data_IF_819353788418
#
_entry.id   IF_819353788418
#
_cell.length_a   1.000
_cell.length_b   1.000
_cell.length_c   1.000
_cell.angle_alpha   90.00
_cell.angle_beta   90.00
_cell.angle_gamma   90.00
#
_symmetry.space_group_name_H-M   'P 1'
#
loop_
_entity.id
_entity.type
_entity.pdbx_description
1 polymer ?
#
# COMPACT_ATOMS: atom_id res chain seq x y z
N UNK A 1 12.32 -25.23 -14.51
CA UNK A 1 11.31 -26.63 -14.20
C UNK A 1 10.95 -25.79 -13.40
N UNK A 2 9.77 -25.97 -13.27
CA UNK A 2 8.76 -25.04 -12.69
C UNK A 2 7.59 -26.05 -11.22
N UNK A 3 9.08 -26.37 -9.91
CA UNK A 3 8.11 -26.61 -9.06
C UNK A 3 6.91 -25.68 -8.23
N UNK A 4 5.70 -25.77 -8.82
CA UNK A 4 4.65 -25.14 -8.25
C UNK A 4 3.77 -26.16 -7.57
N UNK A 5 3.64 -26.10 -6.44
CA UNK A 5 2.61 -27.33 -6.23
C UNK A 5 1.93 -25.98 -5.32
N UNK A 6 1.04 -25.48 -5.96
CA UNK A 6 -0.05 -24.82 -5.73
C UNK A 6 -1.39 -26.39 -4.89
N UNK A 7 -1.87 -26.40 -4.40
CA UNK A 7 -3.19 -26.65 -3.17
C UNK A 7 -4.07 -26.06 -3.79
N UNK A 8 -5.47 -26.38 -4.61
CA UNK A 8 -6.68 -25.79 -4.07
C UNK A 8 -6.99 -26.31 -3.20
N UNK A 9 -7.63 -25.20 -1.99
CA UNK A 9 -8.57 -25.23 -1.18
C UNK A 9 -9.80 -25.48 -1.73
N UNK A 10 -10.80 -26.36 -1.48
CA UNK A 10 -11.68 -26.35 -1.48
C UNK A 10 -12.93 -25.44 -1.71
N UNK A 11 -12.12 -24.05 -1.41
CA UNK A 11 -12.72 -22.69 -2.12
C UNK A 11 -12.48 -21.92 -2.88
N UNK A 12 -11.44 -22.66 -4.29
CA UNK A 12 -11.29 -22.16 -4.88
C UNK A 12 -9.58 -21.43 -4.86
N UNK A 13 -9.35 -20.89 -3.55
CA UNK A 13 -8.13 -20.14 -2.95
C UNK A 13 -7.04 -20.75 -3.39
N UNK A 14 -5.99 -20.14 -4.08
CA UNK A 14 -4.45 -20.18 -3.75
C UNK A 14 -3.93 -20.44 -2.80
N UNK A 15 -3.83 -21.58 -1.71
CA UNK A 15 -3.06 -21.00 -0.92
C UNK A 15 -1.67 -21.33 -0.90
N UNK A 16 -1.02 -19.80 -1.03
CA UNK A 16 1.22 -19.80 -1.32
C UNK A 16 1.09 -20.21 0.05
N UNK A 17 1.46 -21.58 0.16
CA UNK A 17 2.74 -22.16 1.35
C UNK A 17 4.02 -22.05 0.39
N UNK A 18 3.92 -20.67 0.83
CA UNK A 18 5.47 -20.02 0.71
C UNK A 18 6.53 -20.54 1.54
N UNK A 19 7.82 -20.85 1.45
CA UNK A 19 8.53 -20.98 2.68
C UNK A 19 8.90 -19.84 2.88
N UNK A 20 9.51 -19.40 4.53
CA UNK A 20 9.79 -17.88 4.47
C UNK A 20 10.89 -17.96 4.03
N UNK A 21 11.85 -18.54 3.46
CA UNK A 21 13.29 -17.90 3.04
C UNK A 21 13.08 -17.76 1.94
N UNK A 22 11.81 -18.10 1.00
CA UNK A 22 10.98 -17.47 -0.30
C UNK A 22 10.49 -15.86 0.04
N UNK A 23 9.35 -16.44 0.97
CA UNK A 23 8.62 -14.57 1.48
C UNK A 23 10.30 -13.08 1.78
N UNK A 24 11.32 -13.53 2.70
CA UNK A 24 11.82 -12.86 3.40
C UNK A 24 12.68 -12.18 1.68
N UNK A 25 13.03 -13.39 0.95
CA UNK A 25 13.65 -13.00 -0.27
C UNK A 25 12.77 -11.94 -1.46
N UNK A 26 11.49 -11.91 -1.56
CA UNK A 26 10.83 -11.26 -1.84
C UNK A 26 10.52 -10.28 -1.17
N UNK A 27 10.11 -9.51 -0.18
CA UNK A 27 10.72 -9.09 0.83
C UNK A 27 11.63 -7.88 0.30
N UNK A 28 12.52 -8.25 0.73
CA UNK A 28 13.56 -7.58 0.65
C UNK A 28 14.00 -6.72 -1.09
N UNK A 29 13.59 -7.88 -1.93
CA UNK A 29 13.46 -7.11 -2.99
C UNK A 29 12.49 -6.09 -3.50
N UNK A 30 11.11 -6.34 -2.81
CA UNK A 30 10.23 -5.03 -3.09
C UNK A 30 10.76 -3.81 -2.13
N UNK A 31 11.34 -4.30 -0.97
CA UNK A 31 12.36 -3.07 0.32
C UNK A 31 13.36 -2.50 -1.02
N UNK A 32 14.29 -2.91 -1.37
CA UNK A 32 15.23 -2.40 -2.44
C UNK A 32 14.32 -1.60 -3.68
N UNK A 33 12.99 -2.11 -3.94
CA UNK A 33 12.32 -1.47 -5.22
C UNK A 33 11.89 -0.19 -4.59
N UNK A 34 11.11 0.22 -3.66
CA UNK A 34 10.75 1.03 -2.29
C UNK A 34 11.70 2.16 -1.91
N UNK A 35 12.65 1.31 -0.91
CA UNK A 35 12.83 2.40 0.23
C UNK A 35 14.55 2.96 -0.75
N UNK A 36 15.28 4.05 -0.05
CA UNK A 36 16.36 4.56 -0.44
C UNK A 36 17.64 3.49 0.55
N UNK A 37 16.75 3.82 1.64
CA UNK A 37 17.20 3.00 3.02
C UNK A 37 16.44 2.38 3.73
N UNK A 38 17.11 1.22 4.68
CA UNK A 38 15.91 0.80 5.59
C UNK A 38 16.45 -0.25 6.58
N UNK A 39 16.09 -0.04 7.51
CA UNK A 39 16.67 -0.63 8.95
C UNK A 39 15.75 -1.43 9.63
N UNK A 40 15.96 -3.21 9.65
CA UNK A 40 15.00 -4.09 10.35
C UNK A 40 15.70 -4.25 12.07
N UNK A 41 14.26 -3.71 12.78
CA UNK A 41 13.71 -3.69 14.03
C UNK A 41 14.43 -5.29 14.74
N UNK A 42 14.52 -4.93 15.84
CA UNK A 42 14.73 -6.00 16.60
C UNK A 42 13.05 -6.88 16.65
N UNK A 43 12.06 -6.62 16.65
CA UNK A 43 10.80 -7.27 16.61
C UNK A 43 10.47 -7.49 15.35
N UNK A 44 11.52 -7.75 14.35
CA UNK A 44 11.23 -7.94 12.65
C UNK A 44 10.51 -6.81 12.12
N UNK A 45 9.90 -5.46 12.55
CA UNK A 45 9.12 -4.47 11.96
C UNK A 45 10.82 -3.72 11.07
N UNK A 46 10.00 -2.89 10.52
CA UNK A 46 10.97 -2.44 9.58
C UNK A 46 10.83 -1.06 9.40
N UNK A 47 11.87 0.32 9.53
CA UNK A 47 11.91 1.47 8.84
C UNK A 47 12.40 1.72 7.91
N UNK A 48 12.66 3.09 7.16
CA UNK A 48 12.92 3.34 6.34
C UNK A 48 12.53 4.36 5.23
N UNK A 49 13.17 5.11 4.48
CA UNK A 49 12.80 6.20 3.54
C UNK A 49 13.06 5.84 2.32
N UNK A 50 11.70 6.11 2.25
CA UNK A 50 10.65 5.91 0.94
C UNK A 50 11.54 6.97 -0.35
N UNK A 51 11.93 6.23 -1.74
CA UNK A 51 12.13 6.86 -2.59
C UNK A 51 11.84 8.23 -3.00
N UNK A 52 11.97 8.95 -3.59
CA UNK A 52 11.27 10.07 -3.97
C UNK A 52 10.18 10.08 -5.32
N UNK A 53 10.65 8.91 -6.00
CA UNK A 53 9.89 8.44 -6.74
C UNK A 53 8.43 7.64 -6.90
N UNK A 54 8.36 7.18 -5.53
CA UNK A 54 7.20 6.23 -4.90
C UNK A 54 6.87 7.44 -4.11
N UNK A 55 7.27 8.58 -3.33
CA UNK A 55 6.38 9.66 -2.67
C UNK A 55 5.84 9.99 -3.82
N UNK A 56 6.27 10.31 -5.02
CA UNK A 56 5.81 11.30 -6.06
C UNK A 56 4.31 10.35 -6.67
N UNK A 57 4.14 9.15 -6.77
CA UNK A 57 3.21 8.25 -7.03
C UNK A 57 2.00 8.68 -6.03
N UNK A 58 2.49 8.61 -4.48
CA UNK A 58 1.70 8.51 -3.97
C UNK A 58 0.78 10.12 -3.68
N UNK A 59 1.70 11.20 -4.06
CA UNK A 59 1.56 13.25 -4.39
C UNK A 59 0.52 12.93 -5.18
N UNK A 60 0.85 12.46 -6.55
CA UNK A 60 -0.06 12.65 -7.58
C UNK A 60 -1.45 11.94 -7.27
N UNK A 61 -1.86 11.04 -6.56
CA UNK A 61 -2.67 10.36 -5.98
C UNK A 61 -3.82 10.68 -5.31
N UNK A 62 -2.62 11.50 -4.20
CA UNK A 62 -3.26 12.50 -2.81
C UNK A 62 -3.16 14.08 -3.04
N UNK A 63 -4.35 15.00 -3.46
CA UNK A 63 -3.84 16.39 -3.34
C UNK A 63 -4.08 16.68 -2.02
N UNK A 64 -3.04 17.16 -1.41
CA UNK A 64 -2.67 17.47 -0.02
C UNK A 64 -3.71 18.87 0.30
N UNK A 65 -3.79 19.84 -0.74
CA UNK A 65 -4.69 20.91 -0.44
C UNK A 65 -6.39 20.80 -0.92
N UNK A 66 -6.66 19.62 -1.11
CA UNK A 66 -8.15 19.30 -1.42
C UNK A 66 -8.80 19.12 -0.16
N UNK A 67 -10.23 18.94 -0.07
CA UNK A 67 -10.77 18.33 0.52
C UNK A 67 -11.55 17.18 -0.26
N UNK A 68 -11.65 15.91 0.02
CA UNK A 68 -12.18 14.87 -0.29
C UNK A 68 -12.84 14.14 0.40
N UNK A 69 -14.04 13.55 -0.73
CA UNK A 69 -15.48 13.14 0.32
C UNK A 69 -14.42 11.20 0.66
N UNK A 70 -15.84 10.83 1.35
CA UNK A 70 -15.24 9.54 1.74
C UNK A 70 -14.77 8.43 0.43
N UNK A 71 -16.19 8.56 -0.32
CA UNK A 71 -16.02 7.70 -1.92
C UNK A 71 -14.59 7.73 -2.91
N UNK A 72 -14.46 8.96 -2.74
CA UNK A 72 -13.32 9.55 -3.39
C UNK A 72 -11.93 9.09 -2.75
N UNK A 73 -11.97 9.17 -1.43
CA UNK A 73 -10.49 8.76 -0.66
C UNK A 73 -10.32 6.88 -0.95
N UNK A 74 -11.55 6.36 -0.98
CA UNK A 74 -11.32 4.94 -1.03
C UNK A 74 -10.90 4.34 -2.97
N UNK A 75 -11.53 5.54 -3.71
CA UNK A 75 -10.66 5.42 -5.01
C UNK A 75 -9.58 6.04 -5.18
N UNK A 76 -9.05 6.85 -4.59
CA UNK A 76 -7.60 7.27 -4.99
C UNK A 76 -6.48 6.20 -4.10
N UNK A 77 -7.50 5.23 -3.03
CA UNK A 77 -6.47 4.50 -2.45
C UNK A 77 -6.12 3.22 -3.01
N UNK A 78 -7.07 3.03 -3.64
CA UNK A 78 -7.08 1.81 -4.43
C UNK A 78 -6.84 1.96 -5.95
N UNK A 79 -6.83 3.18 -6.62
CA UNK A 79 -5.88 3.75 -7.95
C UNK A 79 -3.89 3.53 -7.43
N UNK A 80 -3.95 4.11 -5.96
CA UNK A 80 -2.29 4.41 -5.70
C UNK A 80 -2.01 3.06 -5.23
N UNK A 81 -2.84 2.12 -4.51
CA UNK A 81 -1.83 0.57 -4.57
C UNK A 81 -1.55 0.34 -5.90
N UNK A 82 -2.78 0.30 -6.87
CA UNK A 82 -2.59 0.18 -8.53
C UNK A 82 -1.13 0.24 -9.19
N UNK A 83 -1.00 1.43 -9.06
CA UNK A 83 0.56 2.03 -9.21
C UNK A 83 1.43 1.71 -8.67
N UNK A 84 1.43 1.72 -7.35
CA UNK A 84 2.31 0.91 -6.29
C UNK A 84 2.86 -0.29 -6.86
N UNK A 85 1.94 -1.14 -6.84
CA UNK A 85 1.94 -2.57 -7.43
C UNK A 85 2.64 -2.46 -8.83
N UNK A 86 2.54 -1.75 -9.77
CA UNK A 86 2.67 -1.53 -10.93
C UNK A 86 4.19 -1.14 -10.76
N UNK A 87 4.56 -0.30 -10.17
CA UNK A 87 5.67 0.00 -9.87
C UNK A 87 6.63 -0.96 -9.07
N UNK A 88 6.33 -1.33 -8.78
CA UNK A 88 7.11 -2.34 -7.78
C UNK A 88 7.58 -4.02 -9.02
N UNK A 89 6.61 -4.41 -9.81
CA UNK A 89 5.98 -5.17 -11.12
C UNK A 89 7.42 -4.98 -11.75
N UNK A 90 7.53 -3.30 -12.61
CA UNK A 90 8.15 -3.42 -13.28
C UNK A 90 9.98 -2.91 -12.49
N UNK A 91 9.97 -3.11 -11.48
CA UNK A 91 11.52 -2.74 -10.61
C UNK A 91 11.93 -3.79 -9.96
N UNK A 92 11.25 -5.16 -9.92
CA UNK A 92 11.63 -6.24 -9.08
C UNK A 92 10.82 -7.48 -10.32
N UNK A 93 12.78 -9.00 -10.15
CA UNK A 93 11.92 -9.71 -11.11
C UNK A 93 11.97 -10.91 -9.70
N UNK A 94 10.61 -11.97 -10.52
CA UNK A 94 10.36 -13.00 -9.96
C UNK A 94 9.64 -13.20 -8.64
N UNK A 95 9.01 -11.75 -7.83
CA UNK A 95 8.04 -11.53 -7.10
C UNK A 95 6.37 -12.18 -7.81
N UNK A 96 5.86 -13.12 -7.22
CA UNK A 96 4.71 -13.64 -7.40
C UNK A 96 3.83 -11.78 -7.23
N UNK A 97 2.63 -11.70 -8.59
CA UNK A 97 1.82 -10.72 -8.30
C UNK A 97 1.31 -10.49 -7.27
N UNK A 98 -0.25 -11.59 -7.18
CA UNK A 98 -0.58 -11.37 -5.62
C UNK A 98 0.35 -11.25 -4.69
N UNK A 99 1.54 -11.57 -4.05
CA UNK A 99 2.25 -10.81 -3.08
C UNK A 99 2.70 -9.66 -3.32
N UNK A 100 2.70 -8.91 -4.53
CA UNK A 100 3.49 -7.62 -4.76
C UNK A 100 2.00 -7.21 -4.31
N UNK A 101 0.26 -7.12 -5.01
CA UNK A 101 -0.63 -6.38 -4.58
C UNK A 101 -0.88 -6.54 -2.99
N UNK A 102 -1.22 -7.32 -2.46
CA UNK A 102 -0.99 -7.39 -0.88
C UNK A 102 -0.25 -6.59 -0.31
N UNK A 103 1.25 -6.46 -0.31
CA UNK A 103 2.91 -5.76 0.30
C UNK A 103 2.60 -4.20 -0.41
N UNK A 104 1.74 -3.73 -1.77
CA UNK A 104 1.41 -2.92 -1.66
C UNK A 104 0.12 -2.08 -1.57
N UNK A 105 -0.73 -2.91 -1.02
CA UNK A 105 -2.11 -2.32 -0.02
C UNK A 105 -1.68 -2.33 1.38
N UNK A 106 -0.67 -3.29 1.89
CA UNK A 106 -0.34 -2.46 3.14
C UNK A 106 0.43 -1.42 3.24
N UNK A 107 1.24 -1.55 2.64
CA UNK A 107 2.41 -0.47 2.34
C UNK A 107 1.86 1.05 2.13
N UNK A 108 0.33 1.26 1.35
CA UNK A 108 -0.31 2.15 1.17
C UNK A 108 -0.90 3.23 2.14
N UNK A 109 -1.88 1.69 2.79
CA UNK A 109 -2.43 2.07 3.99
C UNK A 109 -1.92 2.90 5.35
N UNK A 110 -0.34 1.87 5.56
CA UNK A 110 1.00 2.45 6.57
C UNK A 110 1.18 4.13 6.20
N UNK A 111 1.53 3.77 5.02
CA UNK A 111 1.85 5.58 4.38
C UNK A 111 0.98 6.40 4.81
N UNK A 112 -0.17 5.96 3.74
CA UNK A 112 -1.56 7.23 4.43
C UNK A 112 -2.17 7.50 5.96
N UNK A 113 -1.72 6.26 6.81
CA UNK A 113 -1.90 6.60 8.72
C UNK A 113 -0.56 7.24 8.91
N UNK A 114 0.26 7.47 8.45
CA UNK A 114 1.30 7.92 9.02
C UNK A 114 1.45 9.20 7.95
N UNK A 115 0.74 9.65 6.65
CA UNK A 115 1.26 10.93 6.38
C UNK A 115 0.28 11.69 6.77
N UNK A 116 -1.11 11.60 6.71
CA UNK A 116 -2.17 12.07 6.88
C UNK A 116 -3.00 12.35 8.00
N UNK A 117 -2.93 13.30 8.68
CA UNK A 117 -4.04 13.18 9.77
C UNK A 117 -5.78 13.41 9.05
N UNK A 118 -6.08 12.59 9.39
CA UNK A 118 -7.31 12.59 8.77
C UNK A 118 -8.18 13.21 9.86
N UNK A 119 -9.09 14.50 9.40
CA UNK A 119 -9.61 15.15 10.69
C UNK A 119 -11.03 15.20 9.68
N UNK A 120 -11.99 14.93 10.79
CA UNK A 120 -13.66 14.87 10.33
C UNK A 120 -13.86 16.69 10.67
N UNK A 121 -13.85 16.81 9.07
CA UNK A 121 -14.44 18.38 9.50
C UNK A 121 -16.04 17.69 9.60
N UNK A 122 -17.10 17.85 11.09
CA UNK A 122 -18.58 18.32 10.83
C UNK A 122 -18.98 18.95 9.88
N UNK A 123 -20.56 18.66 8.66
CA UNK A 123 -20.76 19.49 8.42
C UNK A 123 -21.02 20.91 9.19
N UNK A 124 -20.82 21.97 8.03
CA UNK A 124 -21.33 23.12 8.60
C UNK A 124 -22.99 23.38 8.83
N UNK A 125 -22.94 23.05 10.21
CA UNK A 125 -24.00 23.28 11.03
C UNK A 125 -24.92 24.48 10.17
N UNK A 126 -26.10 24.22 9.42
CA UNK A 126 -27.10 25.27 9.07
C UNK A 126 -28.03 25.15 10.32
N UNK A 127 -27.10 26.32 11.07
CA UNK A 127 -27.81 27.09 12.10
C UNK A 127 -28.10 28.34 12.30
N UNK A 128 -29.10 29.16 10.78
CA UNK A 128 -29.19 30.35 10.86
C UNK A 128 -30.71 30.82 9.86
N UNK A 129 -31.60 29.19 10.05
CA UNK A 129 -32.74 29.48 9.77
C UNK A 129 -33.47 29.70 10.82
N UNK A 130 -33.77 30.30 12.24
CA UNK A 130 -34.81 31.14 13.05
C UNK A 130 -34.67 31.92 13.59
N UNK A 131 -34.99 33.39 12.88
CA UNK A 131 -34.81 34.42 13.65
C UNK A 131 -36.14 34.47 14.03
N UNK A 132 -36.18 35.12 15.57
CA UNK A 132 -37.19 35.07 16.51
C UNK A 132 -38.04 36.13 15.67
#
# INVERSE_FOLDING_TARGET
MADMDGFRNDDGDIVMELSEAKKNRWIRRIQKALFESWDTLEDGSYQGLIKEEVIEIIKENFPLDSRMGEAELVDRIGKTVTDIAAFIEANTNGVHEVFITHFALDFVQQSISSIFQIQETDPPRDTDFMYG
#
